data_IF_858848312021
#
_entry.id   IF_858848312021
#
_cell.length_a   1.000
_cell.length_b   1.000
_cell.length_c   1.000
_cell.angle_alpha   90.00
_cell.angle_beta   90.00
_cell.angle_gamma   90.00
#
_symmetry.space_group_name_H-M   'P 1'
#
loop_
_entity.id
_entity.type
_entity.pdbx_description
1 polymer ?
#
# COMPACT_ATOMS: atom_id res chain seq x y z
N UNK A 1 -2.57 -25.16 -0.55
CA UNK A 1 -2.73 -23.80 0.06
C UNK A 1 -2.26 -23.68 1.71
N UNK A 2 -3.23 -24.54 2.43
CA UNK A 2 -3.37 -24.32 3.72
C UNK A 2 -1.88 -24.39 4.35
N UNK A 3 -1.49 -25.73 4.06
CA UNK A 3 0.06 -25.87 4.88
C UNK A 3 1.07 -24.98 4.40
N UNK A 4 1.41 -24.28 3.32
CA UNK A 4 1.91 -23.30 2.99
C UNK A 4 1.63 -22.06 3.02
N UNK A 5 0.50 -21.75 3.52
CA UNK A 5 -0.09 -20.47 4.43
C UNK A 5 0.33 -20.62 5.89
N UNK A 6 0.05 -21.63 6.61
CA UNK A 6 0.37 -21.71 7.53
C UNK A 6 1.61 -21.99 8.18
N UNK A 7 2.54 -22.05 7.16
CA UNK A 7 4.17 -22.24 7.22
C UNK A 7 4.85 -21.04 7.23
N UNK A 8 4.27 -19.87 6.61
CA UNK A 8 4.55 -18.84 6.29
C UNK A 8 4.21 -17.67 7.59
N UNK A 9 2.68 -18.07 7.50
CA UNK A 9 1.99 -17.59 9.12
C UNK A 9 3.29 -17.78 10.21
N UNK A 10 3.36 -19.34 10.64
CA UNK A 10 4.46 -19.33 11.48
C UNK A 10 5.87 -19.07 11.57
N UNK A 11 6.43 -18.28 10.51
CA UNK A 11 7.95 -17.85 10.55
C UNK A 11 7.52 -16.29 10.64
N UNK A 12 6.66 -15.85 9.84
CA UNK A 12 6.66 -14.12 9.50
C UNK A 12 5.38 -13.49 10.68
N UNK A 13 4.83 -13.99 11.11
CA UNK A 13 3.40 -14.17 11.78
C UNK A 13 3.82 -13.29 12.80
N UNK A 14 4.77 -13.85 13.99
CA UNK A 14 5.36 -13.23 15.41
C UNK A 14 6.02 -11.35 14.81
N UNK A 15 6.74 -11.61 13.41
CA UNK A 15 6.98 -10.13 13.20
C UNK A 15 6.50 -9.50 12.89
N UNK A 16 5.19 -9.78 12.52
CA UNK A 16 3.77 -8.48 12.71
C UNK A 16 3.02 -8.70 13.98
N UNK A 17 2.87 -9.31 14.41
CA UNK A 17 1.88 -9.04 15.64
C UNK A 17 2.45 -8.51 16.76
N UNK A 18 3.91 -8.60 17.28
CA UNK A 18 4.60 -7.42 17.89
C UNK A 18 3.89 -6.01 18.05
N UNK A 19 3.71 -5.50 16.64
CA UNK A 19 3.44 -4.26 16.19
C UNK A 19 1.84 -3.73 15.16
N UNK A 20 1.81 -5.10 14.38
CA UNK A 20 0.48 -5.35 14.18
C UNK A 20 -0.36 -5.89 14.28
N UNK A 21 -0.76 -6.32 15.34
CA UNK A 21 -1.46 -7.94 15.41
C UNK A 21 -3.02 -8.02 14.66
N UNK A 22 -3.53 -7.26 14.88
CA UNK A 22 -4.72 -7.42 13.46
C UNK A 22 -4.58 -7.11 11.99
N UNK A 23 -3.30 -7.09 11.82
CA UNK A 23 -2.81 -7.24 10.31
C UNK A 23 -2.23 -8.24 9.92
N UNK A 24 -1.65 -9.29 10.49
CA UNK A 24 -1.11 -10.45 10.45
C UNK A 24 -1.50 -11.50 9.34
N UNK A 25 -2.70 -11.47 9.10
CA UNK A 25 -3.44 -12.67 8.43
C UNK A 25 -3.66 -12.38 6.48
N UNK A 26 -3.48 -10.40 7.37
CA UNK A 26 -3.67 -9.22 5.14
C UNK A 26 -1.78 -9.34 4.95
N UNK A 27 -0.85 -9.16 6.02
CA UNK A 27 0.27 -9.28 5.49
C UNK A 27 0.63 -10.94 5.02
N UNK A 28 0.20 -11.87 5.38
CA UNK A 28 -0.17 -13.57 4.93
C UNK A 28 0.17 -13.49 3.75
N UNK A 29 -1.72 -13.40 3.35
CA UNK A 29 -2.49 -13.32 2.05
C UNK A 29 -1.55 -12.39 0.92
N UNK A 30 -0.41 -11.17 1.51
CA UNK A 30 0.24 -10.62 0.29
C UNK A 30 1.57 -11.27 0.61
N UNK A 31 2.06 -11.90 1.25
CA UNK A 31 3.28 -12.59 1.22
C UNK A 31 2.59 -14.17 0.11
N UNK A 32 1.76 -14.41 0.63
CA UNK A 32 1.24 -15.74 -0.41
C UNK A 32 1.01 -15.23 -1.57
N UNK A 33 0.40 -13.85 -1.89
CA UNK A 33 0.20 -13.77 -3.32
C UNK A 33 1.24 -13.01 -3.81
N UNK A 34 2.38 -12.60 -3.44
CA UNK A 34 3.16 -12.48 -4.33
C UNK A 34 4.14 -13.98 -4.33
N UNK A 35 4.27 -14.73 -3.99
CA UNK A 35 4.69 -16.11 -4.49
C UNK A 35 4.22 -17.05 -5.31
N UNK A 36 2.55 -16.66 -4.98
CA UNK A 36 2.37 -17.61 -5.58
C UNK A 36 1.84 -16.85 -7.15
N UNK A 37 2.45 -17.18 -8.57
CA UNK A 37 1.76 -16.74 -9.68
C UNK A 37 0.13 -16.80 -10.22
N UNK A 38 -0.21 -15.95 -10.11
CA UNK A 38 -1.93 -16.29 -10.37
C UNK A 38 -2.41 -16.81 -11.48
N UNK A 39 -1.34 -17.42 -12.53
CA UNK A 39 -1.31 -17.94 -13.64
C UNK A 39 -0.96 -19.31 -13.74
N UNK A 40 -0.72 -20.16 -12.77
CA UNK A 40 0.07 -21.58 -12.75
C UNK A 40 -0.87 -22.31 -11.70
N UNK A 41 -0.72 -23.60 -12.21
CA UNK A 41 -1.00 -24.95 -12.15
C UNK A 41 -1.13 -25.75 -10.93
N UNK A 42 -0.14 -25.09 -9.81
CA UNK A 42 0.18 -26.00 -8.83
C UNK A 42 0.67 -25.03 -7.80
N UNK A 43 -0.64 -24.44 -6.80
CA UNK A 43 -0.90 -23.58 -5.48
C UNK A 43 -0.64 -24.21 -4.65
N UNK A 44 0.57 -25.25 -4.57
CA UNK A 44 0.64 -26.22 -3.13
C UNK A 44 2.04 -25.87 -2.82
N UNK A 45 3.14 -25.64 -4.03
CA UNK A 45 4.41 -25.46 -4.06
C UNK A 45 4.85 -24.00 -4.81
N UNK A 46 5.67 -23.78 -3.81
CA UNK A 46 6.54 -22.72 -4.25
C UNK A 46 8.32 -23.09 -4.86
N UNK A 47 8.29 -22.50 -6.07
CA UNK A 47 9.53 -22.56 -6.77
C UNK A 47 10.58 -22.54 -5.99
N UNK A 48 12.10 -22.61 -5.74
CA UNK A 48 13.06 -21.93 -5.32
C UNK A 48 13.62 -20.91 -5.91
N UNK A 49 13.15 -20.46 -7.20
CA UNK A 49 13.01 -19.10 -7.76
C UNK A 49 11.95 -18.36 -7.86
N UNK A 50 10.57 -18.66 -6.64
CA UNK A 50 9.57 -17.48 -7.27
C UNK A 50 10.44 -17.11 -5.52
N UNK A 51 10.57 -18.28 -4.47
CA UNK A 51 11.14 -17.73 -3.07
C UNK A 51 12.36 -16.51 -3.29
N UNK A 52 13.40 -16.89 -3.99
CA UNK A 52 14.43 -16.22 -4.28
C UNK A 52 14.47 -15.09 -4.89
N UNK A 53 13.28 -15.09 -5.85
CA UNK A 53 13.03 -13.63 -6.71
C UNK A 53 12.37 -12.91 -5.57
N UNK A 54 11.32 -12.62 -4.95
CA UNK A 54 10.79 -12.57 -3.80
C UNK A 54 11.87 -11.90 -2.92
N UNK A 55 12.54 -12.36 -2.39
CA UNK A 55 13.62 -12.06 -1.01
C UNK A 55 14.75 -11.64 -1.45
N UNK A 56 15.19 -11.90 -2.95
CA UNK A 56 16.99 -11.45 -3.40
C UNK A 56 16.88 -10.03 -2.70
N UNK A 57 17.80 -9.66 -2.32
CA UNK A 57 18.42 -8.29 -2.02
C UNK A 57 17.73 -7.60 -0.83
N UNK A 58 16.74 -8.59 -0.33
CA UNK A 58 15.66 -7.87 0.56
C UNK A 58 16.29 -8.15 2.10
N UNK A 59 16.19 -7.67 3.27
CA UNK A 59 16.02 -8.38 4.57
C UNK A 59 14.78 -8.46 4.56
N UNK A 60 14.46 -9.73 4.91
CA UNK A 60 13.46 -10.57 5.08
C UNK A 60 12.31 -9.81 6.31
N UNK A 61 12.73 -9.64 7.29
CA UNK A 61 12.46 -8.84 8.27
C UNK A 61 11.84 -7.85 8.29
N UNK A 62 12.46 -6.44 7.34
CA UNK A 62 12.00 -5.31 7.03
C UNK A 62 11.27 -5.21 6.00
N UNK A 63 11.46 -6.38 4.80
CA UNK A 63 10.29 -6.22 4.20
C UNK A 63 9.02 -6.77 4.35
N UNK A 64 8.92 -7.96 5.30
CA UNK A 64 7.83 -8.65 6.11
C UNK A 64 6.82 -6.70 6.89
N UNK A 65 7.61 -6.02 7.63
CA UNK A 65 7.55 -4.99 8.46
C UNK A 65 7.07 -3.91 7.73
N UNK A 66 7.19 -3.53 6.48
CA UNK A 66 7.18 -2.23 5.35
C UNK A 66 5.57 -3.04 4.67
N UNK A 67 5.48 -4.07 4.58
CA UNK A 67 4.21 -4.86 4.17
C UNK A 67 2.93 -4.77 5.10
N UNK A 68 3.27 -4.81 6.53
CA UNK A 68 2.47 -4.63 7.23
C UNK A 68 1.98 -2.98 7.72
N UNK A 69 2.95 -2.29 6.95
CA UNK A 69 2.62 -0.83 7.51
C UNK A 69 2.25 -0.12 6.07
N UNK A 70 1.96 -1.02 5.02
CA UNK A 70 1.56 -0.26 3.65
C UNK A 70 -0.08 -1.07 4.06
N UNK A 71 -0.23 -1.81 4.84
CA UNK A 71 -1.58 -2.97 4.94
C UNK A 71 -2.20 -1.55 6.21
N UNK A 72 -1.51 -1.11 6.64
CA UNK A 72 -1.78 -0.28 7.86
C UNK A 72 -2.29 0.99 7.41
N UNK A 73 -1.16 1.61 6.44
CA UNK A 73 -1.87 2.95 5.41
C UNK A 73 -2.82 2.30 5.30
N UNK A 74 -2.93 1.66 4.10
CA UNK A 74 -4.45 1.26 3.51
C UNK A 74 -5.61 0.90 4.00
N UNK A 75 -5.43 0.58 5.72
CA UNK A 75 -6.86 0.24 6.33
C UNK A 75 -7.37 1.49 6.79
N UNK A 76 -5.94 2.46 7.41
CA UNK A 76 -6.57 3.62 7.98
C UNK A 76 -7.05 4.49 6.43
N UNK A 77 -6.90 4.50 5.84
CA UNK A 77 -7.61 5.17 4.52
C UNK A 77 -8.37 4.74 3.98
N UNK A 78 -8.63 3.55 4.12
CA UNK A 78 -10.36 2.83 3.91
C UNK A 78 -11.44 2.79 4.69
N UNK A 79 -11.10 3.12 5.95
CA UNK A 79 -12.01 3.53 7.33
C UNK A 79 -12.91 4.97 7.16
N UNK A 80 -12.12 5.66 5.95
CA UNK A 80 -12.72 7.11 5.95
C UNK A 80 -12.41 7.74 7.16
N UNK A 81 -12.24 7.39 8.50
CA UNK A 81 -12.12 8.02 9.63
C UNK A 81 -11.07 9.08 9.82
N UNK A 82 -11.65 10.64 10.03
CA UNK A 82 -11.27 11.61 10.12
C UNK A 82 -9.79 11.20 10.27
N UNK A 83 -9.89 10.70 11.73
CA UNK A 83 -8.71 10.87 12.70
C UNK A 83 -7.70 10.43 12.28
N UNK A 84 -8.06 8.88 11.97
CA UNK A 84 -6.70 7.87 11.05
C UNK A 84 -6.03 8.48 9.84
N UNK A 85 -7.31 8.98 9.02
CA UNK A 85 -6.33 9.60 7.75
C UNK A 85 -5.66 10.96 8.02
N UNK A 86 -6.23 11.82 8.91
CA UNK A 86 -5.28 12.71 9.25
C UNK A 86 -3.85 12.22 9.89
N UNK A 87 -3.73 11.09 10.57
CA UNK A 87 -2.79 10.25 11.62
C UNK A 87 -1.76 9.70 10.14
N UNK A 88 -1.93 9.37 9.22
CA UNK A 88 -1.67 8.86 7.88
C UNK A 88 -1.36 9.90 7.32
N UNK A 89 -1.46 11.13 6.86
CA UNK A 89 -1.10 12.08 6.08
C UNK A 89 0.06 12.84 6.66
N UNK A 90 -0.41 13.13 8.41
CA UNK A 90 0.92 13.43 9.29
C UNK A 90 2.12 12.96 8.74
N UNK A 91 2.09 11.68 9.16
CA UNK A 91 3.22 10.71 9.23
C UNK A 91 3.81 10.81 8.03
N UNK A 92 3.06 10.60 6.39
CA UNK A 92 4.03 10.35 5.26
C UNK A 92 4.32 12.32 4.89
N UNK A 93 4.29 13.44 5.73
CA UNK A 93 4.21 14.67 5.33
C UNK A 93 5.87 14.77 6.10
N UNK A 94 6.24 13.61 7.26
CA UNK A 94 7.14 13.88 7.79
C UNK A 94 8.50 13.21 6.81
N UNK A 95 8.45 12.62 5.78
CA UNK A 95 8.74 11.82 4.82
C UNK A 95 9.15 12.25 3.72
N UNK A 96 10.28 12.79 2.93
CA UNK A 96 10.09 13.27 1.85
C UNK A 96 10.70 12.68 0.91
N UNK A 97 9.80 11.32 0.70
CA UNK A 97 9.90 9.97 -0.35
C UNK A 97 8.81 9.65 -0.91
N UNK A 98 8.27 9.51 -1.53
CA UNK A 98 7.05 8.99 -2.31
C UNK A 98 6.07 7.80 -1.83
N UNK A 99 5.47 7.87 -1.25
CA UNK A 99 4.59 6.62 -0.81
C UNK A 99 4.43 5.26 -2.04
N UNK A 100 4.52 3.80 -1.89
CA UNK A 100 4.09 2.87 -3.00
C UNK A 100 2.86 3.51 -3.49
N UNK A 101 2.62 2.69 -4.84
CA UNK A 101 1.92 3.20 -5.63
C UNK A 101 0.13 2.52 -5.11
N UNK A 102 0.29 1.84 -4.06
CA UNK A 102 -1.09 1.02 -3.63
C UNK A 102 -1.02 2.10 -2.74
N UNK A 103 -0.66 2.51 -1.98
CA UNK A 103 -1.06 3.57 -0.82
C UNK A 103 -1.29 4.66 -1.53
N UNK A 104 -0.86 5.76 -3.19
CA UNK A 104 -1.26 6.34 -3.51
C UNK A 104 -2.26 6.62 -3.90
N UNK A 105 -2.91 4.93 -4.21
CA UNK A 105 -4.16 4.62 -5.15
C UNK A 105 -5.16 5.22 -3.62
N UNK A 106 -4.77 4.29 -2.54
CA UNK A 106 -6.00 4.45 -1.23
C UNK A 106 -6.41 6.35 -1.07
N UNK A 107 -4.86 7.14 -1.36
CA UNK A 107 -5.25 8.06 -0.57
C UNK A 107 -5.99 8.97 -1.87
N UNK A 108 -6.09 8.51 -3.09
CA UNK A 108 -6.53 9.39 -4.19
C UNK A 108 -8.45 8.95 -4.22
N UNK A 109 -8.15 7.84 -3.64
CA UNK A 109 -9.84 6.83 -3.66
C UNK A 109 -10.25 7.87 -2.20
N UNK A 110 -9.58 8.55 -1.38
CA UNK A 110 -10.18 9.75 -0.29
C UNK A 110 -10.85 10.55 -1.08
N UNK A 111 -9.93 11.30 -1.85
CA UNK A 111 -10.64 12.08 -2.57
C UNK A 111 -11.66 11.91 -3.40
N UNK A 112 -12.16 10.90 -3.76
CA UNK A 112 -13.26 10.54 -4.46
C UNK A 112 -14.62 10.43 -3.83
N UNK A 113 -14.24 10.42 -2.61
CA UNK A 113 -14.97 10.08 -1.40
C UNK A 113 -16.50 11.79 -1.11
N UNK A 114 -17.48 11.51 -1.02
CA UNK A 114 -18.08 13.23 -0.75
C UNK A 114 -17.73 14.20 0.48
N UNK A 115 -16.96 12.96 1.50
CA UNK A 115 -16.51 13.95 2.71
C UNK A 115 -15.97 15.01 1.94
N UNK A 116 -16.41 16.51 2.47
CA UNK A 116 -15.02 17.59 2.03
C UNK A 116 -13.84 17.59 3.20
N UNK A 117 -14.17 17.17 4.30
CA UNK A 117 -13.26 17.09 5.57
C UNK A 117 -11.89 16.40 5.22
N UNK A 118 -12.39 14.93 4.66
CA UNK A 118 -11.74 14.21 4.77
C UNK A 118 -10.74 14.05 3.02
N UNK A 119 -11.05 15.27 1.79
CA UNK A 119 -10.44 16.10 1.16
C UNK A 119 -9.74 16.41 1.39
N UNK A 120 -10.14 17.39 2.38
CA UNK A 120 -8.75 18.45 2.30
C UNK A 120 -7.74 18.52 3.19
N UNK A 121 -8.19 16.99 4.06
CA UNK A 121 -6.62 16.35 4.69
C UNK A 121 -5.71 16.33 3.66
N UNK A 122 -6.14 15.33 2.42
CA UNK A 122 -5.32 14.92 0.94
C UNK A 122 -4.91 15.91 0.71
N UNK A 123 -6.12 17.07 0.37
CA UNK A 123 -5.44 17.82 -0.71
C UNK A 123 -4.39 19.25 -0.08
N UNK A 124 -4.28 18.93 1.29
CA UNK A 124 -3.30 19.94 1.87
C UNK A 124 -2.04 18.67 1.90
N UNK A 125 -2.25 17.95 1.59
CA UNK A 125 -0.62 16.60 1.68
C UNK A 125 -0.34 17.18 0.16
N UNK A 126 -1.14 16.99 -0.41
CA UNK A 126 -0.31 17.16 -2.01
C UNK A 126 -0.03 18.37 -2.23
N UNK A 127 -1.09 19.50 -1.96
CA UNK A 127 -0.29 21.01 -2.34
C UNK A 127 0.91 21.59 -1.75
N UNK A 128 1.33 20.65 -0.52
CA UNK A 128 2.71 20.80 0.43
C UNK A 128 3.67 20.34 0.20
N UNK A 129 3.29 19.47 -1.31
CA UNK A 129 4.60 18.71 -2.31
C UNK A 129 5.29 19.68 -3.17
N UNK A 130 6.19 19.58 -3.02
CA UNK A 130 7.34 20.14 -4.04
C UNK A 130 8.93 19.91 -4.39
N UNK A 131 8.95 20.34 -5.26
CA UNK A 131 10.10 19.57 -6.03
C UNK A 131 10.72 18.50 -6.74
N UNK A 132 11.23 17.97 -6.39
CA UNK A 132 11.32 16.71 -6.88
C UNK A 132 10.22 15.66 -6.59
N UNK A 133 9.50 15.89 -5.11
CA UNK A 133 8.56 14.78 -4.57
C UNK A 133 7.74 15.12 -5.66
N UNK A 134 6.88 16.45 -5.89
CA UNK A 134 5.80 17.19 -7.01
C UNK A 134 6.05 16.22 -7.78
N UNK A 135 6.94 16.36 -8.27
CA UNK A 135 7.49 15.26 -10.35
C UNK A 135 6.96 14.16 -9.96
N UNK A 136 7.66 13.61 -8.74
CA UNK A 136 7.80 11.45 -8.76
C UNK A 136 5.90 11.39 -8.34
N UNK A 137 5.26 12.41 -7.29
CA UNK A 137 3.76 12.04 -7.21
C UNK A 137 2.86 12.20 -8.81
N UNK A 138 3.38 12.94 -9.23
CA UNK A 138 2.77 13.39 -10.63
C UNK A 138 2.78 11.79 -11.54
N UNK A 139 4.52 11.61 -11.48
CA UNK A 139 4.68 10.46 -12.48
C UNK A 139 3.64 9.28 -11.38
N UNK A 140 4.00 9.04 -10.90
CA UNK A 140 2.87 8.08 -10.12
C UNK A 140 1.18 7.68 -10.34
N UNK A 141 0.94 8.91 -10.04
CA UNK A 141 -0.41 9.46 -10.30
C UNK A 141 -0.62 9.10 -11.41
N UNK A 142 0.09 9.47 -12.71
CA UNK A 142 -0.12 9.34 -14.35
C UNK A 142 -0.29 7.82 -14.39
N UNK A 143 0.79 7.40 -14.04
CA UNK A 143 0.44 5.67 -13.64
C UNK A 143 -0.88 4.91 -13.34
N UNK A 144 -1.29 5.52 -12.27
CA UNK A 144 -2.52 5.03 -11.99
C UNK A 144 -3.41 5.42 -12.65
N UNK A 145 -3.54 6.34 -13.72
CA UNK A 145 -4.45 6.38 -14.86
C UNK A 145 -4.63 5.17 -15.92
N UNK A 146 -3.72 4.08 -15.72
CA UNK A 146 -4.04 3.00 -16.04
C UNK A 146 -4.20 1.90 -15.19
N UNK A 147 -5.15 1.95 -14.19
CA UNK A 147 -5.51 1.17 -13.18
C UNK A 147 -7.05 0.72 -13.81
N UNK A 148 -7.02 -0.75 -13.59
CA UNK A 148 -8.38 -1.33 -13.97
C UNK A 148 -9.55 -0.60 -12.95
N UNK A 149 -9.71 -0.21 -11.73
CA UNK A 149 -10.83 0.23 -11.17
C UNK A 149 -11.34 1.84 -11.89
N UNK A 150 -12.14 1.62 -12.27
CA UNK A 150 -12.27 3.15 -12.74
C UNK A 150 -12.65 4.23 -10.95
N UNK A 151 -12.96 4.10 -10.01
CA UNK A 151 -12.39 4.89 -9.35
C UNK A 151 -11.18 5.16 -8.69
N UNK A 152 -10.42 4.09 -8.51
CA UNK A 152 -8.55 4.90 -9.14
C UNK A 152 -8.37 5.41 -10.02
N UNK A 153 -8.80 5.66 -11.32
CA UNK A 153 -8.46 6.41 -12.30
C UNK A 153 -9.07 7.70 -12.20
N UNK A 154 -10.09 8.05 -11.11
CA UNK A 154 -10.89 8.75 -10.88
C UNK A 154 -10.47 10.06 -9.65
N UNK A 155 -9.85 8.72 -9.01
CA UNK A 155 -8.88 9.65 -7.90
C UNK A 155 -7.82 9.76 -8.30
N UNK A 156 -7.02 9.42 -9.13
CA UNK A 156 -5.80 9.55 -9.71
C UNK A 156 -5.87 11.23 -11.16
N UNK A 157 -6.96 11.50 -11.64
CA UNK A 157 -7.45 12.58 -12.17
C UNK A 157 -7.65 13.85 -11.31
N UNK A 158 -8.71 13.42 -9.95
CA UNK A 158 -8.64 14.48 -8.98
C UNK A 158 -6.92 14.85 -8.58
N UNK A 159 -6.37 14.23 -7.97
CA UNK A 159 -4.27 14.01 -7.80
C UNK A 159 -4.43 14.99 -8.54
N UNK A 160 -4.01 14.74 -9.86
CA UNK A 160 -3.43 15.40 -10.67
C UNK A 160 -4.06 17.09 -10.38
N UNK A 161 -5.57 16.75 -10.44
CA UNK A 161 -5.66 18.22 -10.71
C UNK A 161 -5.21 19.33 -9.32
N UNK A 162 -4.94 18.42 -8.28
CA UNK A 162 -4.46 19.36 -6.77
C UNK A 162 -3.45 19.46 -6.87
N UNK A 163 -2.31 18.58 -7.78
CA UNK A 163 -1.01 18.80 -8.01
C UNK A 163 -0.64 19.41 -9.37
N UNK A 164 -1.46 19.70 -10.38
CA UNK A 164 -1.23 20.77 -11.30
C UNK A 164 -1.68 21.97 -10.90
#
# INVERSE_FOLDING_TARGET
MESLRRQIRSHFGSMVEIRYPDLVNNVIDTVMSLLTDKNTWEPEYISIFQFVNLFRGKHVTSFVENLAHEALIMSHLSSRQINLVKEVMNRLSQVPVVPPLESLRYISLVLVCPDRNLQSIIEAYLLSASGQLRDDLITCYICLLEHENEQSRKGACRALGTLG
#
